data_IF_937310154378
#
_entry.id   IF_937310154378
#
_cell.length_a   1.000
_cell.length_b   1.000
_cell.length_c   1.000
_cell.angle_alpha   90.00
_cell.angle_beta   90.00
_cell.angle_gamma   90.00
#
_symmetry.space_group_name_H-M   'P 1'
#
loop_
_entity.id
_entity.type
_entity.pdbx_description
1 polymer ?
#
# COMPACT_ATOMS: atom_id res chain seq x y z
N UNK A 1 -16.35 11.40 13.33
CA UNK A 1 -15.87 10.03 13.01
C UNK A 1 -16.42 9.66 11.65
N UNK A 2 -15.88 9.70 10.32
CA UNK A 2 -15.76 8.68 9.48
C UNK A 2 -14.52 9.10 8.77
N UNK A 3 -13.23 8.11 9.00
CA UNK A 3 -12.28 8.57 8.38
C UNK A 3 -12.36 7.50 7.74
N UNK A 4 -12.14 7.47 6.57
CA UNK A 4 -11.79 6.42 5.31
C UNK A 4 -10.01 6.63 5.62
N UNK A 5 -9.68 5.69 7.02
CA UNK A 5 -7.95 5.66 7.00
C UNK A 5 -7.48 4.71 6.57
N UNK A 6 -7.73 3.68 5.47
CA UNK A 6 -7.34 2.73 5.04
C UNK A 6 -6.32 3.05 4.03
N UNK A 7 -5.43 3.94 3.91
CA UNK A 7 -3.98 3.48 3.89
C UNK A 7 -3.24 3.67 5.55
N UNK A 8 -2.29 3.05 5.80
CA UNK A 8 -1.20 2.79 6.58
C UNK A 8 -0.90 4.49 6.97
N UNK A 9 -1.45 4.87 8.15
CA UNK A 9 -1.02 6.32 8.04
C UNK A 9 0.71 6.73 8.17
N UNK A 10 1.18 6.79 6.43
CA UNK A 10 2.47 6.73 6.54
C UNK A 10 2.68 8.76 7.40
N UNK A 11 3.86 8.48 9.13
CA UNK A 11 3.87 9.47 9.42
C UNK A 11 4.63 10.54 8.74
N UNK A 12 4.66 12.00 8.84
CA UNK A 12 5.01 12.70 8.07
C UNK A 12 5.97 12.85 7.74
N UNK A 13 6.65 13.22 7.15
CA UNK A 13 8.58 13.25 6.35
C UNK A 13 9.21 13.34 8.05
N UNK A 14 8.48 15.13 8.70
CA UNK A 14 9.37 15.42 9.66
C UNK A 14 9.68 14.28 11.09
N UNK A 15 8.91 13.09 11.25
CA UNK A 15 8.60 12.20 12.05
C UNK A 15 9.66 10.92 11.65
N UNK A 16 9.51 10.42 10.51
CA UNK A 16 10.72 9.31 9.48
C UNK A 16 12.40 10.17 9.42
N UNK A 17 12.83 8.82 10.55
CA UNK A 17 14.83 8.53 10.98
C UNK A 17 14.97 8.01 9.73
N UNK A 18 16.02 8.54 8.70
CA UNK A 18 16.40 7.98 7.68
C UNK A 18 17.50 6.81 8.18
N UNK A 19 17.49 5.71 8.25
CA UNK A 19 18.66 4.88 8.89
C UNK A 19 19.67 4.08 7.78
N UNK A 20 21.09 4.93 8.39
CA UNK A 20 21.88 4.67 7.27
C UNK A 20 23.41 3.75 8.53
N UNK A 21 24.79 3.84 7.80
CA UNK A 21 25.74 3.90 8.27
C UNK A 21 26.31 5.55 8.29
N UNK A 22 27.29 5.90 9.58
CA UNK A 22 27.77 7.20 9.55
C UNK A 22 28.53 7.57 7.89
N UNK A 23 29.54 6.59 7.31
CA UNK A 23 30.06 6.60 6.20
C UNK A 23 29.55 7.10 4.99
N UNK A 24 27.84 6.80 5.18
CA UNK A 24 27.02 7.18 3.96
C UNK A 24 26.37 8.68 4.44
N UNK A 25 26.77 8.81 5.70
CA UNK A 25 26.12 10.79 5.63
C UNK A 25 26.33 11.41 4.55
N UNK A 26 27.21 11.33 3.76
CA UNK A 26 27.53 12.39 2.35
C UNK A 26 26.50 12.27 1.73
N UNK A 27 25.34 11.37 1.55
CA UNK A 27 24.52 10.59 0.69
C UNK A 27 23.19 11.28 1.48
N UNK A 28 22.96 11.51 2.54
CA UNK A 28 21.43 11.97 3.33
C UNK A 28 21.20 13.45 2.70
N UNK A 29 19.69 13.35 2.31
CA UNK A 29 19.38 14.88 1.46
C UNK A 29 19.39 15.52 2.86
N UNK A 30 19.46 16.97 2.84
CA UNK A 30 19.55 18.00 4.48
C UNK A 30 18.39 17.94 5.21
N UNK A 31 17.34 17.85 4.46
CA UNK A 31 16.09 17.73 5.15
C UNK A 31 15.92 16.36 5.85
N UNK A 32 16.30 15.04 5.54
CA UNK A 32 15.97 14.01 6.37
C UNK A 32 16.67 14.05 7.69
N UNK A 33 15.86 13.40 8.75
CA UNK A 33 16.89 13.34 10.38
C UNK A 33 17.06 11.91 10.00
N UNK A 34 18.49 11.61 10.25
CA UNK A 34 19.17 11.01 10.27
C UNK A 34 19.48 10.11 11.48
N UNK A 35 19.53 8.55 11.18
CA UNK A 35 20.14 7.50 11.92
C UNK A 35 21.28 6.74 12.05
N UNK A 36 22.24 7.19 12.93
CA UNK A 36 23.62 6.31 12.70
C UNK A 36 23.50 5.05 13.03
N UNK A 37 23.42 3.53 12.63
CA UNK A 37 23.37 2.33 13.35
C UNK A 37 24.98 2.29 13.99
N UNK A 38 26.15 2.37 13.51
CA UNK A 38 27.77 2.48 14.00
C UNK A 38 27.59 3.62 15.39
N UNK A 39 27.02 4.56 14.98
CA UNK A 39 26.96 5.87 15.89
C UNK A 39 25.77 6.16 16.66
N UNK A 40 25.20 5.34 17.79
CA UNK A 40 23.89 5.31 17.74
C UNK A 40 23.64 6.53 18.94
N UNK A 41 22.35 7.82 18.76
CA UNK A 41 22.18 8.49 19.77
C UNK A 41 21.61 7.99 21.17
N UNK A 42 21.70 8.72 22.29
CA UNK A 42 21.11 8.56 23.86
C UNK A 42 20.17 7.40 24.26
N UNK A 43 19.92 6.70 24.85
CA UNK A 43 19.24 5.91 25.00
C UNK A 43 17.54 6.74 25.10
N UNK A 44 17.20 7.75 25.60
CA UNK A 44 16.03 8.85 25.65
C UNK A 44 15.91 9.00 24.47
N UNK A 45 16.70 9.28 23.87
CA UNK A 45 16.61 10.12 22.04
C UNK A 45 15.82 8.68 21.45
N UNK A 46 16.78 7.17 21.24
CA UNK A 46 15.96 6.15 21.26
C UNK A 46 15.01 5.64 21.23
N UNK A 47 14.70 5.88 22.25
CA UNK A 47 12.89 6.03 23.13
C UNK A 47 11.75 6.43 22.55
N UNK A 48 12.16 7.73 21.77
CA UNK A 48 11.01 8.53 21.05
C UNK A 48 11.16 8.21 19.40
N UNK A 49 11.84 7.06 19.27
CA UNK A 49 11.86 6.72 17.42
C UNK A 49 10.73 5.57 17.02
N UNK A 50 9.80 6.15 16.57
CA UNK A 50 8.75 5.62 15.92
C UNK A 50 8.65 5.22 14.70
N UNK A 51 9.08 5.74 13.66
CA UNK A 51 9.23 5.43 12.65
C UNK A 51 10.66 5.37 11.80
N UNK A 52 11.08 4.33 11.28
CA UNK A 52 12.34 4.35 10.44
C UNK A 52 12.52 3.73 9.30
N UNK A 53 13.33 4.32 8.24
CA UNK A 53 13.09 4.34 6.67
C UNK A 53 14.97 3.39 7.04
N UNK A 54 15.07 1.77 6.47
CA UNK A 54 16.21 1.73 6.34
C UNK A 54 16.55 2.18 4.81
N UNK A 55 17.78 2.59 4.55
CA UNK A 55 18.14 3.14 3.24
C UNK A 55 19.71 2.72 3.15
N UNK A 56 20.07 2.48 1.88
CA UNK A 56 21.10 2.07 1.35
C UNK A 56 21.82 2.88 -0.42
N UNK A 57 22.49 3.84 -0.05
CA UNK A 57 22.72 4.25 -1.76
C UNK A 57 23.42 3.01 -2.88
N UNK A 58 23.50 3.64 -3.54
CA UNK A 58 23.66 2.29 -4.90
C UNK A 58 24.87 1.43 -4.81
N UNK A 59 25.92 1.82 -4.54
CA UNK A 59 27.16 1.59 -4.47
C UNK A 59 28.30 1.07 -2.87
N UNK A 60 27.17 1.39 -1.99
CA UNK A 60 27.23 0.97 -0.29
C UNK A 60 25.98 0.31 0.14
N UNK A 61 26.05 -1.49 -0.20
CA UNK A 61 25.13 -2.29 0.04
C UNK A 61 24.45 -2.04 1.48
N UNK A 62 23.86 -2.60 2.03
CA UNK A 62 23.39 -3.19 3.17
C UNK A 62 22.70 -4.50 3.26
N UNK A 63 23.50 -5.60 3.74
CA UNK A 63 23.50 -6.69 3.92
C UNK A 63 23.26 -7.86 5.35
N UNK A 64 23.16 -7.17 5.99
CA UNK A 64 22.34 -7.39 7.15
C UNK A 64 21.38 -6.34 8.09
N UNK A 65 20.24 -6.79 8.34
CA UNK A 65 19.40 -5.54 9.22
C UNK A 65 20.29 -5.20 10.50
N UNK A 66 20.33 -3.61 10.76
CA UNK A 66 21.25 -3.15 11.73
C UNK A 66 20.39 -3.79 13.13
N UNK A 67 21.32 -4.26 14.15
CA UNK A 67 20.81 -4.65 15.37
C UNK A 67 20.06 -3.23 16.03
N UNK A 68 20.51 -2.21 15.71
CA UNK A 68 19.64 -0.84 16.20
C UNK A 68 18.09 -1.17 16.52
N UNK A 69 17.64 -1.74 15.31
CA UNK A 69 16.29 -1.51 15.02
C UNK A 69 15.04 -2.50 16.24
N UNK A 70 16.04 -3.65 16.68
CA UNK A 70 15.14 -4.42 17.82
C UNK A 70 15.72 -3.75 18.95
N UNK A 71 16.26 -2.47 18.79
CA UNK A 71 16.50 -2.03 20.55
C UNK A 71 15.78 -0.17 20.55
N UNK A 72 14.79 -0.23 19.62
CA UNK A 72 14.03 0.78 19.69
C UNK A 72 12.85 0.37 20.06
N UNK A 73 11.88 1.04 21.51
CA UNK A 73 11.23 0.01 21.93
C UNK A 73 9.87 1.28 21.58
N UNK A 74 9.57 1.78 21.00
CA UNK A 74 8.55 3.03 20.12
C UNK A 74 8.67 2.48 18.85
N UNK A 75 9.36 1.76 18.01
CA UNK A 75 9.24 1.92 16.52
C UNK A 75 7.80 1.25 15.84
N UNK A 76 7.53 1.74 16.02
CA UNK A 76 5.52 1.55 14.90
C UNK A 76 5.70 1.06 14.00
N UNK A 77 6.95 1.63 13.03
CA UNK A 77 6.84 1.72 11.52
C UNK A 77 8.53 1.48 10.98
N UNK A 78 8.49 0.31 10.26
CA UNK A 78 9.54 0.01 9.46
C UNK A 78 9.61 0.03 8.32
N UNK A 79 10.53 0.67 7.44
CA UNK A 79 10.31 0.47 5.97
C UNK A 79 12.07 -0.33 5.29
N UNK A 80 12.01 -1.20 5.05
CA UNK A 80 12.61 -1.44 4.32
C UNK A 80 13.49 -1.55 2.82
N UNK A 81 14.02 -0.26 1.97
CA UNK A 81 14.10 0.24 1.19
C UNK A 81 13.06 0.98 0.78
N UNK A 82 12.87 1.75 -0.09
CA UNK A 82 14.05 1.71 -1.70
C UNK A 82 15.12 1.72 -1.28
N UNK A 83 16.63 1.32 -2.38
CA UNK A 83 17.88 1.30 -1.94
C UNK A 83 18.57 0.28 -2.36
N UNK A 84 19.99 0.41 -2.18
CA UNK A 84 20.61 -0.91 -2.20
C UNK A 84 20.86 -1.89 -0.87
N UNK A 85 19.53 -2.08 -0.64
CA UNK A 85 19.81 -3.34 0.28
C UNK A 85 19.58 -4.86 -0.11
N UNK A 86 20.08 -5.49 -0.05
CA UNK A 86 20.86 -6.87 0.04
C UNK A 86 19.57 -7.71 0.18
N UNK A 87 18.93 -8.56 -0.54
CA UNK A 87 18.32 -9.84 -0.50
C UNK A 87 18.02 -10.40 1.00
N UNK A 88 19.55 -11.09 1.51
CA UNK A 88 20.32 -11.21 2.71
C UNK A 88 19.08 -10.97 3.79
N UNK A 89 19.21 -9.18 3.56
CA UNK A 89 17.83 -8.91 4.67
C UNK A 89 16.95 -9.34 5.20
N UNK A 90 16.21 -9.22 3.72
CA UNK A 90 15.05 -10.31 3.81
C UNK A 90 14.77 -11.73 4.20
N UNK A 91 15.44 -12.34 3.86
CA UNK A 91 15.82 -13.82 3.97
C UNK A 91 16.26 -14.30 5.46
N UNK A 92 17.22 -13.14 5.80
CA UNK A 92 17.53 -13.55 7.26
C UNK A 92 16.66 -12.96 7.97
N UNK A 93 15.83 -12.34 8.13
CA UNK A 93 14.69 -11.58 9.55
C UNK A 93 14.52 -12.97 9.80
N UNK A 94 14.12 -12.21 11.47
CA UNK A 94 13.73 -13.43 12.41
C UNK A 94 13.00 -12.43 13.08
N UNK A 95 11.80 -12.58 14.14
CA UNK A 95 11.21 -11.95 14.98
C UNK A 95 11.91 -11.02 15.92
N UNK A 96 12.81 -11.89 16.63
CA UNK A 96 13.60 -11.22 17.62
C UNK A 96 14.56 -9.73 17.00
N UNK A 97 14.28 -9.88 15.73
CA UNK A 97 15.56 -8.73 15.27
C UNK A 97 14.41 -7.64 15.28
N UNK A 98 13.02 -7.85 14.88
CA UNK A 98 11.92 -7.05 14.91
C UNK A 98 11.35 -6.55 16.17
N UNK A 99 11.49 -4.72 16.99
CA UNK A 99 10.65 -4.55 18.25
C UNK A 99 9.35 -5.53 18.27
N UNK A 100 8.68 -5.75 19.21
CA UNK A 100 7.76 -5.98 19.71
C UNK A 100 6.36 -4.74 19.50
N UNK A 101 6.55 -3.69 19.48
CA UNK A 101 6.16 -1.90 19.13
C UNK A 101 5.76 -2.12 17.43
N UNK A 102 6.63 -3.55 16.77
CA UNK A 102 6.74 -3.16 15.35
C UNK A 102 4.73 -3.32 14.98
N UNK A 103 4.00 -2.40 14.18
CA UNK A 103 3.21 -2.45 13.84
C UNK A 103 2.70 -2.41 12.09
N UNK A 104 3.43 -1.92 11.77
CA UNK A 104 3.87 -1.57 10.14
C UNK A 104 5.15 -2.10 9.52
N UNK A 105 5.06 -2.19 8.24
CA UNK A 105 6.33 -3.08 8.30
C UNK A 105 5.84 -3.36 6.56
N UNK A 106 6.89 -2.58 5.64
CA UNK A 106 7.31 -2.06 4.13
C UNK A 106 8.37 -2.40 4.08
N UNK A 107 8.76 -3.90 2.75
CA UNK A 107 9.86 -3.79 1.74
C UNK A 107 9.68 -3.44 0.73
N UNK A 108 10.49 -2.63 0.07
CA UNK A 108 10.54 -2.75 -0.89
C UNK A 108 11.76 -2.70 -1.88
N UNK A 109 11.56 -2.86 -3.83
CA UNK A 109 12.65 -2.71 -3.89
C UNK A 109 13.88 -4.18 -4.15
N UNK A 110 13.28 -5.20 -4.07
CA UNK A 110 14.13 -6.32 -4.24
C UNK A 110 13.70 -6.95 -5.42
N UNK A 111 14.98 -7.49 -6.56
CA UNK A 111 15.13 -8.50 -7.64
C UNK A 111 14.53 -9.72 -6.71
N UNK A 112 13.25 -10.60 -7.34
CA UNK A 112 13.16 -12.08 -7.04
C UNK A 112 11.64 -12.42 -6.21
N UNK A 113 11.52 -13.54 -5.52
CA UNK A 113 10.67 -13.99 -4.96
C UNK A 113 11.34 -14.56 -3.62
N UNK A 114 10.12 -14.44 -2.39
CA UNK A 114 10.44 -14.43 -0.93
C UNK A 114 10.01 -15.57 -0.55
N UNK A 115 10.35 -15.76 0.41
CA UNK A 115 9.36 -16.56 1.35
C UNK A 115 9.20 -15.80 2.71
N UNK A 116 8.22 -16.02 3.29
CA UNK A 116 8.33 -15.36 5.06
C UNK A 116 9.23 -16.49 5.62
N UNK A 117 9.81 -16.30 6.69
CA UNK A 117 10.36 -17.03 7.65
C UNK A 117 11.01 -16.78 8.70
N UNK A 118 10.78 -15.37 9.44
CA UNK A 118 10.74 -14.53 10.37
C UNK A 118 9.91 -15.03 11.64
N UNK A 119 8.82 -15.81 11.31
CA UNK A 119 8.05 -16.00 12.41
C UNK A 119 7.12 -15.09 12.23
N UNK A 120 6.33 -15.70 13.75
CA UNK A 120 4.56 -15.17 14.18
C UNK A 120 5.10 -13.80 14.02
N UNK A 121 4.67 -12.50 13.65
CA UNK A 121 4.20 -11.08 14.08
C UNK A 121 3.01 -10.92 14.44
N UNK A 122 2.76 -11.25 16.05
CA UNK A 122 1.22 -11.49 16.57
C UNK A 122 0.68 -9.79 16.15
N UNK A 123 1.53 -8.94 16.38
CA UNK A 123 0.70 -7.25 16.74
C UNK A 123 1.38 -6.54 15.15
N UNK A 124 1.56 -7.43 13.91
CA UNK A 124 1.72 -6.57 12.44
C UNK A 124 0.21 -6.32 12.35
N UNK A 125 0.37 -4.98 12.04
CA UNK A 125 -1.78 -4.54 11.83
C UNK A 125 -1.59 -4.18 10.05
N UNK A 126 -0.06 -3.84 9.33
CA UNK A 126 0.23 -3.23 7.95
C UNK A 126 1.59 -4.10 7.73
N UNK A 127 1.12 -4.63 6.41
CA UNK A 127 2.06 -5.16 5.75
C UNK A 127 2.17 -4.42 4.08
N UNK A 128 3.33 -4.17 3.76
CA UNK A 128 3.60 -3.83 2.10
C UNK A 128 4.52 -4.35 1.59
N UNK A 129 4.75 -4.53 0.36
CA UNK A 129 5.18 -5.65 -0.22
C UNK A 129 5.46 -5.45 -1.57
N UNK A 130 6.24 -4.78 -2.60
CA UNK A 130 6.06 -4.54 -4.07
C UNK A 130 7.15 -5.67 -4.66
N UNK A 131 7.07 -7.15 -4.16
CA UNK A 131 7.55 -8.50 -4.35
C UNK A 131 6.85 -9.70 -4.07
N UNK A 132 6.70 -10.65 -5.24
CA UNK A 132 5.94 -11.93 -4.22
C UNK A 132 6.62 -12.12 -3.27
N UNK A 133 6.09 -12.62 -2.50
CA UNK A 133 6.70 -13.05 -1.02
C UNK A 133 4.98 -14.14 -0.75
N UNK A 134 5.78 -15.13 -0.42
CA UNK A 134 4.97 -15.92 0.17
C UNK A 134 5.09 -16.35 1.55
N UNK A 135 3.78 -16.22 2.37
CA UNK A 135 3.44 -16.29 3.49
C UNK A 135 2.47 -17.40 4.06
N UNK A 136 2.21 -17.96 5.74
CA UNK A 136 1.27 -18.31 5.93
C UNK A 136 0.41 -17.08 6.71
N UNK A 137 -0.93 -17.44 6.54
CA UNK A 137 -1.98 -16.54 7.54
C UNK A 137 -1.55 -16.40 8.69
N UNK A 138 -1.29 -17.63 9.56
CA UNK A 138 -0.44 -17.96 10.61
C UNK A 138 0.57 -16.87 11.02
N UNK A 139 1.60 -16.64 10.12
CA UNK A 139 2.47 -15.63 10.11
C UNK A 139 2.05 -14.54 10.83
N UNK A 140 0.60 -13.78 10.53
CA UNK A 140 0.60 -12.59 10.71
C UNK A 140 -1.19 -12.41 11.51
N UNK A 141 -1.88 -12.86 12.30
CA UNK A 141 -2.76 -12.84 12.69
C UNK A 141 -3.71 -11.63 12.45
N UNK A 142 -3.05 -10.70 13.14
CA UNK A 142 -3.61 -9.58 13.54
C UNK A 142 -3.42 -8.39 12.23
N UNK A 143 -3.15 -8.99 11.12
CA UNK A 143 -3.00 -8.12 9.94
C UNK A 143 -4.49 -7.72 9.08
N UNK A 144 -4.91 -6.41 9.01
CA UNK A 144 -5.54 -5.44 8.44
C UNK A 144 -5.69 -4.91 7.75
N UNK A 145 -3.79 -4.78 7.10
CA UNK A 145 -3.16 -4.24 5.90
C UNK A 145 -2.54 -4.85 5.12
N UNK A 146 -2.97 -4.98 3.90
CA UNK A 146 -2.12 -6.07 2.89
C UNK A 146 -1.81 -5.15 1.49
N UNK A 147 -0.75 -4.78 1.47
CA UNK A 147 -0.31 -4.60 -0.18
C UNK A 147 0.99 -5.33 -0.87
N UNK A 148 0.54 -6.32 -1.55
CA UNK A 148 0.99 -7.03 -2.56
C UNK A 148 1.32 -7.55 -3.62
N UNK A 149 2.48 -8.11 -4.29
CA UNK A 149 2.32 -8.84 -5.39
C UNK A 149 1.36 -10.40 -5.65
N UNK A 150 0.46 -10.38 -6.75
CA UNK A 150 -0.42 -11.60 -6.13
C UNK A 150 0.69 -12.74 -7.24
N UNK A 151 0.59 -13.60 -6.74
CA UNK A 151 1.41 -15.03 -8.11
C UNK A 151 0.44 -14.80 -8.89
N UNK A 152 0.99 -15.45 -10.10
CA UNK A 152 -0.43 -15.32 -11.20
C UNK A 152 -1.31 -16.71 -10.95
N UNK A 153 -1.12 -17.29 -10.92
CA UNK A 153 -2.50 -18.72 -10.06
C UNK A 153 -3.05 -17.78 -8.95
N UNK A 154 -2.75 -17.32 -8.11
CA UNK A 154 -3.67 -16.50 -7.11
C UNK A 154 -3.39 -17.47 -6.17
N UNK A 155 -2.56 -18.33 -5.59
CA UNK A 155 -2.10 -19.10 -4.43
C UNK A 155 -1.83 -18.53 -3.12
N UNK A 156 -1.09 -16.93 -3.39
CA UNK A 156 -0.65 -15.86 -2.46
C UNK A 156 -1.83 -15.28 -2.10
N UNK A 157 -2.91 -15.21 -2.72
CA UNK A 157 -3.80 -14.01 -2.46
C UNK A 157 -4.98 -15.23 -1.59
N UNK A 158 -5.25 -16.42 -2.18
CA UNK A 158 -6.05 -17.54 -1.12
C UNK A 158 -5.15 -17.53 0.11
N UNK A 159 -3.89 -17.16 0.63
CA UNK A 159 -3.48 -16.99 1.41
C UNK A 159 -3.96 -16.17 2.44
N UNK A 160 -3.53 -14.46 1.38
CA UNK A 160 -4.44 -13.51 1.99
C UNK A 160 -5.23 -13.34 2.35
N UNK A 161 -6.58 -13.95 1.87
CA UNK A 161 -8.03 -14.23 2.04
C UNK A 161 -8.18 -15.24 3.52
N UNK A 162 -7.20 -15.90 4.00
CA UNK A 162 -7.51 -16.46 5.54
C UNK A 162 -7.51 -15.33 6.73
N UNK A 163 -7.21 -14.01 6.26
CA UNK A 163 -6.47 -12.85 7.07
C UNK A 163 -7.68 -12.08 7.34
N UNK A 164 -8.01 -11.23 8.60
CA UNK A 164 -8.58 -10.13 8.52
C UNK A 164 -8.70 -9.13 8.16
N UNK A 165 -8.19 -8.86 6.92
CA UNK A 165 -8.09 -7.78 6.33
C UNK A 165 -9.52 -6.69 6.25
N UNK A 166 -9.22 -5.94 6.25
CA UNK A 166 -9.88 -4.43 5.81
C UNK A 166 -9.79 -3.63 4.63
N UNK A 167 -8.38 -3.62 4.49
CA UNK A 167 -7.61 -3.18 3.32
C UNK A 167 -6.82 -4.27 2.47
N UNK A 168 -6.91 -4.18 1.03
CA UNK A 168 -6.33 -4.66 0.01
C UNK A 168 -5.81 -4.08 -1.16
N UNK A 169 -4.26 -3.99 -0.78
CA UNK A 169 -3.64 -3.92 -2.21
C UNK A 169 -2.70 -4.53 -3.26
N UNK A 170 -3.46 -5.02 -4.64
CA UNK A 170 -2.59 -5.64 -5.14
C UNK A 170 -2.16 -4.59 -6.69
N UNK A 171 -0.70 -5.08 -6.54
CA UNK A 171 0.26 -4.59 -7.82
C UNK A 171 0.25 -5.39 -8.48
N UNK A 172 0.70 -4.90 -10.08
CA UNK A 172 0.77 -6.11 -11.31
C UNK A 172 -0.53 -6.80 -11.34
N UNK A 173 -1.85 -6.61 -11.12
CA UNK A 173 -3.02 -7.53 -10.73
C UNK A 173 -2.94 -8.59 -12.67
N UNK A 174 -2.81 -9.70 -12.12
CA UNK A 174 -2.90 -10.65 -12.94
C UNK A 174 -4.08 -11.21 -13.49
N UNK A 175 -5.17 -10.69 -12.72
CA UNK A 175 -6.77 -11.14 -12.96
C UNK A 175 -8.03 -10.17 -13.40
N UNK A 176 -8.66 -10.93 -13.91
CA UNK A 176 -9.74 -10.23 -14.04
C UNK A 176 -10.73 -9.85 -13.26
N UNK A 177 -12.09 -9.14 -13.70
CA UNK A 177 -13.37 -9.02 -13.15
C UNK A 177 -13.79 -10.56 -11.99
N UNK A 178 -13.12 -11.77 -12.38
CA UNK A 178 -12.90 -12.96 -11.07
C UNK A 178 -12.73 -12.86 -9.95
N UNK A 179 -11.79 -11.31 -10.24
CA UNK A 179 -11.35 -11.20 -8.55
C UNK A 179 -12.12 -10.97 -7.77
N UNK A 180 -13.91 -9.97 -7.94
CA UNK A 180 -14.31 -9.38 -6.92
C UNK A 180 -15.33 -10.40 -6.37
N UNK A 181 -15.75 -11.42 -6.93
CA UNK A 181 -16.59 -12.60 -6.13
C UNK A 181 -15.68 -13.42 -4.84
N UNK A 182 -14.39 -13.44 -5.26
CA UNK A 182 -12.97 -14.34 -4.79
C UNK A 182 -12.55 -13.55 -3.36
N UNK A 183 -12.80 -12.14 -3.39
CA UNK A 183 -12.46 -11.48 -2.69
C UNK A 183 -13.42 -10.66 -1.47
N UNK A 184 -15.14 -11.25 -1.52
CA UNK A 184 -16.14 -10.59 -1.12
C UNK A 184 -16.25 -11.12 -0.04
N UNK A 185 -16.30 -12.12 0.49
CA UNK A 185 -16.25 -12.59 1.69
C UNK A 185 -15.13 -11.83 2.78
N UNK A 186 -14.32 -10.64 2.24
CA UNK A 186 -13.55 -9.83 3.13
C UNK A 186 -14.21 -8.60 3.52
N UNK A 187 -14.02 -8.01 4.56
CA UNK A 187 -15.17 -7.15 5.57
C UNK A 187 -14.04 -5.86 4.70
N UNK A 188 -13.77 -5.43 3.09
CA UNK A 188 -12.63 -4.59 2.98
C UNK A 188 -13.91 -3.16 3.16
N UNK A 189 -13.02 -2.37 3.12
CA UNK A 189 -13.34 -0.92 3.54
C UNK A 189 -12.72 -0.16 2.58
N UNK A 190 -11.50 -0.67 1.80
CA UNK A 190 -10.43 -0.26 1.19
C UNK A 190 -9.85 -1.06 0.08
N UNK A 191 -9.41 -0.81 -1.14
CA UNK A 191 -9.01 -1.61 -2.58
C UNK A 191 -8.34 -1.10 -3.28
N UNK A 192 -6.97 -1.27 -3.46
CA UNK A 192 -6.07 -1.09 -4.36
C UNK A 192 -6.42 -2.01 -5.31
N UNK A 193 -5.73 -1.33 -7.02
CA UNK A 193 -5.74 -2.15 -7.78
C UNK A 193 -5.00 -1.65 -8.66
N UNK A 194 -3.34 -2.07 -8.43
CA UNK A 194 -2.40 -0.82 -9.85
C UNK A 194 -1.98 -2.25 -10.33
N UNK A 195 -1.89 -1.57 -11.66
CA UNK A 195 -0.89 -2.03 -13.29
C UNK A 195 -1.72 -3.15 -13.51
N UNK A 196 -2.99 -3.18 -13.84
CA UNK A 196 -3.32 -4.75 -14.23
C UNK A 196 -3.91 -4.55 -15.54
N UNK A 197 -3.56 -6.01 -15.60
CA UNK A 197 -3.25 -6.21 -17.78
C UNK A 197 -4.62 -6.51 -18.13
N UNK A 198 -5.39 -7.24 -17.45
CA UNK A 198 -6.51 -8.07 -17.53
C UNK A 198 -8.26 -7.26 -16.94
N UNK A 199 -8.23 -6.90 -16.68
CA UNK A 199 -9.66 -6.07 -15.91
C UNK A 199 -9.87 -4.81 -17.17
N UNK A 200 -11.43 -6.10 -18.01
CA UNK A 200 -11.89 -4.85 -18.90
C UNK A 200 -13.43 -4.17 -17.83
N UNK A 201 -13.40 -4.59 -17.14
CA UNK A 201 -15.11 -3.88 -16.17
C UNK A 201 -14.49 -4.36 -14.86
N UNK A 202 -15.76 -3.76 -13.71
CA UNK A 202 -15.59 -3.91 -12.60
C UNK A 202 -17.05 -4.80 -11.94
N UNK A 203 -17.47 -5.49 -12.83
CA UNK A 203 -18.60 -6.44 -12.76
C UNK A 203 -18.03 -7.41 -11.42
N UNK A 204 -19.29 -6.99 -10.67
CA UNK A 204 -19.27 -8.54 -9.38
C UNK A 204 -18.14 -7.29 -8.24
N UNK A 205 -17.78 -6.12 -8.32
CA UNK A 205 -17.49 -5.25 -7.24
C UNK A 205 -18.68 -4.78 -6.13
N UNK A 206 -19.88 -5.34 -7.05
CA UNK A 206 -21.22 -4.68 -5.72
C UNK A 206 -20.98 -5.73 -4.91
N UNK A 207 -20.46 -6.76 -4.77
CA UNK A 207 -20.26 -7.56 -3.95
C UNK A 207 -19.97 -7.56 -2.20
N UNK A 208 -18.71 -6.15 -2.90
CA UNK A 208 -17.93 -5.47 -1.58
C UNK A 208 -18.79 -4.25 -1.50
N UNK A 209 -20.20 -4.38 -0.85
CA UNK A 209 -20.75 -3.43 0.00
C UNK A 209 -20.57 -2.41 0.92
N UNK A 210 -19.03 -3.09 1.56
CA UNK A 210 -19.03 -2.34 2.75
C UNK A 210 -17.70 -1.69 2.06
N UNK A 211 -17.41 -1.20 1.19
CA UNK A 211 -15.85 -0.98 0.02
C UNK A 211 -16.52 1.15 0.36
N UNK A 212 -15.65 1.49 1.02
CA UNK A 212 -15.58 3.12 1.24
C UNK A 212 -14.46 3.86 0.35
N UNK A 213 -13.28 3.00 -0.08
CA UNK A 213 -12.24 3.56 -0.81
C UNK A 213 -12.21 2.67 -1.95
N UNK A 214 -12.09 3.09 -3.13
CA UNK A 214 -11.36 2.44 -4.62
C UNK A 214 -10.26 3.53 -4.75
N UNK A 215 -9.21 2.38 -5.21
CA UNK A 215 -7.90 2.97 -6.21
C UNK A 215 -8.13 2.12 -7.25
N UNK A 216 -7.87 2.75 -8.22
CA UNK A 216 -7.70 1.92 -10.05
C UNK A 216 -6.42 2.06 -10.64
N UNK A 217 -5.10 2.18 -10.81
CA UNK A 217 -4.19 2.88 -11.32
C UNK A 217 -3.93 2.13 -12.30
N UNK A 218 -3.31 2.81 -13.85
CA UNK A 218 -2.80 2.00 -14.67
C UNK A 218 -3.27 0.72 -15.08
N UNK A 219 -4.85 0.54 -14.90
CA UNK A 219 -5.79 -0.28 -15.71
C UNK A 219 -6.06 -0.41 -17.30
N UNK A 220 -5.06 -0.82 -17.79
CA UNK A 220 -4.88 -0.24 -19.38
C UNK A 220 -6.15 -1.16 -20.22
N UNK A 221 -6.94 -2.02 -19.93
CA UNK A 221 -7.84 -2.32 -20.42
C UNK A 221 -8.89 -2.30 -19.97
N UNK A 222 -9.19 -1.37 -18.36
CA UNK A 222 -10.77 -1.08 -18.06
C UNK A 222 -11.51 0.16 -18.72
N UNK A 223 -12.29 -0.29 -19.32
CA UNK A 223 -13.53 0.23 -20.33
C UNK A 223 -14.70 1.04 -19.90
N UNK A 224 -15.21 0.16 -18.20
CA UNK A 224 -16.09 1.18 -17.72
C UNK A 224 -16.22 0.65 -16.73
N UNK A 225 -16.77 1.68 -15.58
CA UNK A 225 -16.23 1.76 -14.36
C UNK A 225 -17.99 1.64 -13.83
N UNK A 226 -19.23 1.27 -14.81
CA UNK A 226 -20.39 1.37 -13.93
C UNK A 226 -20.92 0.62 -12.73
N UNK A 227 -20.25 -0.44 -12.79
CA UNK A 227 -20.73 -1.21 -11.81
C UNK A 227 -20.44 -0.31 -10.47
N UNK A 228 -19.71 0.23 -9.93
CA UNK A 228 -19.37 1.05 -8.93
C UNK A 228 -20.74 1.83 -8.32
N UNK A 229 -21.59 2.04 -9.56
CA UNK A 229 -23.00 2.84 -8.83
C UNK A 229 -23.64 1.69 -7.79
N UNK A 230 -23.45 0.56 -7.66
CA UNK A 230 -23.91 -0.58 -6.37
C UNK A 230 -23.33 -0.64 -5.05
N UNK A 231 -22.09 0.90 -4.94
CA UNK A 231 -21.70 1.04 -3.68
C UNK A 231 -22.36 1.87 -3.10
N UNK A 232 -23.20 1.94 -2.02
CA UNK A 232 -23.92 3.06 -1.62
C UNK A 232 -22.71 3.70 -0.43
N UNK A 233 -22.43 2.93 -0.08
CA UNK A 233 -21.12 3.60 0.72
C UNK A 233 -19.27 4.30 0.48
N UNK A 234 -19.13 4.24 -1.23
CA UNK A 234 -18.43 4.27 -1.81
C UNK A 234 -17.98 5.77 -1.13
N UNK A 235 -17.33 6.52 -0.28
CA UNK A 235 -16.64 7.97 0.03
C UNK A 235 -15.85 8.44 -0.98
N UNK A 236 -14.70 7.31 -1.40
CA UNK A 236 -13.79 8.30 -2.15
C UNK A 236 -13.26 6.94 -3.43
N UNK A 237 -12.97 8.12 -4.30
CA UNK A 237 -12.66 7.26 -5.89
C UNK A 237 -11.63 7.67 -6.35
N UNK A 238 -10.31 6.78 -6.31
CA UNK A 238 -9.41 7.59 -7.29
C UNK A 238 -8.89 7.17 -8.48
N UNK A 239 -8.99 7.11 -9.39
CA UNK A 239 -8.57 6.57 -10.90
C UNK A 239 -7.46 7.58 -11.44
N UNK A 240 -6.28 6.16 -12.18
CA UNK A 240 -5.38 7.21 -12.64
C UNK A 240 -5.12 6.50 -13.55
N UNK A 241 -4.65 6.92 -14.85
CA UNK A 241 -3.60 6.48 -16.25
C UNK A 241 -4.72 5.31 -16.48
N UNK A 242 -5.84 5.43 -16.52
CA UNK A 242 -7.15 4.36 -17.12
C UNK A 242 -7.34 5.34 -18.38
N UNK A 243 -6.68 4.98 -19.44
CA UNK A 243 -6.74 5.63 -20.35
C UNK A 243 -8.03 4.72 -21.43
N UNK A 244 -8.75 3.87 -21.20
CA UNK A 244 -9.66 3.02 -21.94
C UNK A 244 -11.06 3.23 -21.52
N UNK A 245 -11.41 3.83 -20.10
CA UNK A 245 -12.73 4.39 -19.70
C UNK A 245 -13.38 5.31 -20.67
N UNK A 246 -14.41 5.39 -21.25
CA UNK A 246 -15.03 6.35 -22.08
C UNK A 246 -16.49 6.41 -21.54
N UNK A 247 -16.71 5.65 -20.24
CA UNK A 247 -18.05 6.60 -19.75
C UNK A 247 -18.25 6.90 -18.00
N UNK A 248 -17.95 7.99 -17.45
CA UNK A 248 -18.07 8.28 -16.21
C UNK A 248 -19.26 8.77 -15.61
N UNK A 249 -20.28 8.68 -16.03
CA UNK A 249 -21.99 9.26 -16.03
C UNK A 249 -22.01 8.35 -14.60
N UNK A 250 -21.47 7.44 -14.24
CA UNK A 250 -22.41 6.57 -13.10
C UNK A 250 -21.76 7.65 -11.66
N UNK A 251 -20.70 8.37 -11.81
CA UNK A 251 -20.02 9.30 -10.86
C UNK A 251 -21.33 10.16 -9.85
N UNK A 252 -22.58 10.85 -10.82
CA UNK A 252 -23.62 11.32 -10.40
C UNK A 252 -23.99 10.79 -9.50
N UNK A 253 -24.59 8.81 -9.95
CA UNK A 253 -25.03 8.44 -9.31
C UNK A 253 -24.85 7.43 -7.90
N UNK A 254 -23.25 8.06 -7.52
CA UNK A 254 -22.91 7.70 -6.12
C UNK A 254 -23.05 8.51 -4.59
N UNK A 255 -23.86 8.23 -3.66
CA UNK A 255 -24.75 9.19 -2.82
C UNK A 255 -23.61 9.40 -1.84
N UNK A 256 -22.19 8.77 -1.91
CA UNK A 256 -21.71 9.23 -0.32
C UNK A 256 -20.17 9.69 -0.98
N UNK A 257 -20.77 9.45 -2.24
CA UNK A 257 -18.61 10.18 -2.91
C UNK A 257 -18.57 11.42 -2.89
N UNK A 258 -17.28 11.63 -1.81
CA UNK A 258 -17.02 12.61 -1.53
C UNK A 258 -15.48 13.45 -1.79
N UNK A 259 -14.31 12.38 -2.38
CA UNK A 259 -13.06 12.60 -2.47
C UNK A 259 -13.11 12.06 -4.04
N UNK A 260 -12.84 12.74 -5.37
CA UNK A 260 -12.23 12.27 -6.36
C UNK A 260 -11.04 12.52 -6.87
N UNK A 261 -10.52 11.79 -7.55
CA UNK A 261 -9.11 11.88 -8.20
C UNK A 261 -9.39 11.07 -9.51
N UNK A 262 -9.33 11.49 -10.53
CA UNK A 262 -9.47 11.79 -12.25
C UNK A 262 -8.05 12.01 -12.79
N UNK A 263 -6.88 11.16 -13.24
CA UNK A 263 -5.23 11.43 -13.29
C UNK A 263 -5.28 11.06 -14.43
N UNK A 264 -4.81 11.68 -15.54
CA UNK A 264 -4.31 11.12 -16.84
C UNK A 264 -5.78 9.60 -17.35
N UNK A 265 -6.45 9.97 -17.03
CA UNK A 265 -7.49 8.91 -18.20
C UNK A 265 -7.78 9.04 -19.19
N UNK A 266 -6.92 9.99 -19.92
CA UNK A 266 -7.57 10.21 -21.44
C UNK A 266 -9.05 11.06 -21.52
N UNK A 267 -9.31 11.02 -23.24
CA UNK A 267 -10.95 11.47 -22.94
C UNK A 267 -11.90 10.47 -22.76
N UNK A 268 -12.56 10.89 -21.44
CA UNK A 268 -13.83 10.39 -20.74
C UNK A 268 -14.68 11.49 -20.36
N UNK A 269 -15.09 11.96 -21.49
CA UNK A 269 -16.32 12.61 -21.21
C UNK A 269 -16.65 13.17 -20.53
N UNK A 270 -15.77 14.18 -19.64
CA UNK A 270 -16.26 15.33 -18.55
C UNK A 270 -17.14 16.05 -18.99
N UNK A 271 -17.22 16.50 -19.99
CA UNK A 271 -17.85 17.60 -20.58
C UNK A 271 -18.38 18.53 -19.42
N UNK A 272 -19.98 18.61 -19.23
CA UNK A 272 -20.45 19.12 -18.57
C UNK A 272 -20.99 18.76 -16.92
N UNK A 273 -20.54 17.09 -16.83
CA UNK A 273 -20.28 16.78 -16.11
C UNK A 273 -19.71 17.18 -14.29
N UNK A 274 -18.25 17.55 -15.04
CA UNK A 274 -16.95 17.97 -14.68
C UNK A 274 -17.35 19.22 -13.30
N UNK A 275 -18.49 20.06 -13.97
CA UNK A 275 -18.75 21.22 -13.01
C UNK A 275 -20.03 20.55 -11.87
N UNK A 276 -20.66 19.77 -12.34
CA UNK A 276 -21.51 19.49 -11.34
C UNK A 276 -20.91 18.03 -10.23
N UNK A 277 -19.74 17.95 -10.74
CA UNK A 277 -18.92 17.18 -9.77
C UNK A 277 -18.11 17.97 -8.90
N UNK A 278 -17.43 18.86 -9.19
CA UNK A 278 -16.67 19.80 -8.54
C UNK A 278 -17.76 20.56 -7.26
N UNK A 279 -19.03 20.86 -7.97
CA UNK A 279 -20.06 21.69 -7.26
C UNK A 279 -20.36 20.25 -5.91
N UNK A 280 -20.20 19.24 -5.81
CA UNK A 280 -20.94 18.39 -5.22
C UNK A 280 -19.80 17.70 -4.08
N UNK A 281 -18.58 17.54 -4.77
CA UNK A 281 -17.71 16.75 -3.72
C UNK A 281 -16.83 17.63 -3.00
N UNK A 282 -16.52 17.30 -1.79
CA UNK A 282 -15.49 18.40 -0.85
C UNK A 282 -14.39 17.97 -1.48
N UNK A 283 -13.61 17.31 -2.49
CA UNK A 283 -12.18 17.47 -2.84
C UNK A 283 -12.37 16.59 -4.16
N UNK A 284 -11.97 17.24 -5.16
CA UNK A 284 -11.76 17.11 -6.46
C UNK A 284 -10.46 17.54 -7.24
N UNK A 285 -9.52 16.32 -7.42
CA UNK A 285 -8.40 16.39 -8.72
C UNK A 285 -8.60 15.55 -9.95
N UNK A 286 -8.76 16.59 -10.72
CA UNK A 286 -9.09 16.01 -12.26
C UNK A 286 -8.10 17.01 -13.34
N UNK A 287 -7.05 15.83 -13.58
CA UNK A 287 -5.85 16.77 -14.52
C UNK A 287 -5.40 15.68 -15.32
N UNK A 288 -4.66 16.18 -16.04
CA UNK A 288 -4.60 15.37 -17.62
C UNK A 288 -5.41 14.96 -18.20
N UNK A 289 -7.11 14.97 -18.49
CA UNK A 289 -8.05 14.35 -18.50
C UNK A 289 -8.79 14.83 -19.44
N UNK A 290 -9.07 15.07 -20.46
CA UNK A 290 -9.74 15.58 -21.16
C UNK A 290 -11.62 14.65 -21.60
#
# INVERSE_FOLDING_TARGET
MSPVSFSTPQPGRDKRWLLMHSRQATQAHGSDQVLFYDAPPDPATLATIEYVHLWAPPLDPVQELPDLISRLPALTHLSIGPGNIQASVVKNLRAEMLPASLRHLSIFDYPGSYTWSAGVMPQLESLEVNVPMRFKAEDFPALKSLSMLPDKPGKLLDQALRLPLQELNLFNVPFDESLFPRIAALPLLSLGLMAGRSLKTLAGIEQLSGLRSLRLKNQGLLETIGPIAALPALEQLNIQYCKRITDINTLEALPALQDLTLVGCGNIGLGELEAKLRAKLRHSNIAATT
#
